data_IF_509428384879
#
_entry.id   IF_509428384879
#
_cell.length_a   1.000
_cell.length_b   1.000
_cell.length_c   1.000
_cell.angle_alpha   90.00
_cell.angle_beta   90.00
_cell.angle_gamma   90.00
#
_symmetry.space_group_name_H-M   'P 1'
#
loop_
_entity.id
_entity.type
_entity.pdbx_description
1 polymer ?
#
# COMPACT_ATOMS: atom_id res chain seq x y z
N UNK A 1 56.45 -1.07 43.84
CA UNK A 1 55.89 -1.63 42.28
C UNK A 1 54.26 -1.09 42.14
N UNK A 2 53.91 0.12 41.70
CA UNK A 2 53.03 1.01 41.06
C UNK A 2 52.41 -0.18 40.30
N UNK A 3 51.43 -0.43 40.80
CA UNK A 3 50.19 -1.26 40.28
C UNK A 3 49.67 0.06 39.79
N UNK A 4 49.17 0.24 38.33
CA UNK A 4 48.12 1.00 37.33
C UNK A 4 46.96 0.39 37.10
N UNK A 5 45.97 0.55 37.81
CA UNK A 5 44.82 0.21 37.36
C UNK A 5 44.34 0.50 36.02
N UNK A 6 43.92 -0.51 35.11
CA UNK A 6 43.74 0.10 33.84
C UNK A 6 42.12 0.19 34.00
N UNK A 7 41.50 1.58 34.20
CA UNK A 7 40.15 1.39 34.30
C UNK A 7 39.39 1.14 33.18
N UNK A 8 38.94 0.35 33.06
CA UNK A 8 38.14 0.03 32.20
C UNK A 8 36.84 1.10 31.44
N UNK A 9 37.26 1.93 30.54
CA UNK A 9 35.52 3.18 30.89
C UNK A 9 34.76 1.75 30.07
N UNK A 10 33.58 1.99 30.90
CA UNK A 10 32.50 1.84 30.07
C UNK A 10 31.67 2.69 28.97
N UNK A 11 32.00 2.45 28.15
CA UNK A 11 31.61 3.53 27.22
C UNK A 11 29.57 3.15 27.07
N UNK A 12 29.63 4.44 27.39
CA UNK A 12 27.79 4.89 27.58
C UNK A 12 27.59 4.88 26.14
N UNK A 13 25.96 3.72 25.80
CA UNK A 13 26.07 3.76 24.63
C UNK A 13 24.50 5.19 24.82
N UNK A 14 24.57 5.33 23.43
CA UNK A 14 23.78 6.53 23.03
C UNK A 14 22.95 6.84 21.72
N UNK A 15 21.83 7.42 21.64
CA UNK A 15 20.92 7.12 20.31
C UNK A 15 21.98 7.46 19.18
N UNK A 16 21.52 7.36 18.34
CA UNK A 16 21.95 7.50 16.68
C UNK A 16 22.42 9.02 16.43
N UNK A 17 23.23 9.19 15.51
CA UNK A 17 23.27 10.72 15.28
C UNK A 17 22.00 10.62 13.51
N UNK A 18 21.68 11.68 13.27
CA UNK A 18 20.78 12.02 12.04
C UNK A 18 21.32 11.02 11.48
N UNK A 19 20.10 10.62 10.47
CA UNK A 19 20.70 9.67 8.57
C UNK A 19 20.94 11.03 8.24
N UNK A 20 21.50 10.83 6.68
CA UNK A 20 21.91 11.48 5.64
C UNK A 20 20.08 11.83 5.95
N UNK A 21 19.91 13.29 4.55
CA UNK A 21 19.33 13.78 3.96
C UNK A 21 18.94 12.85 2.61
N UNK A 22 17.34 12.51 2.93
CA UNK A 22 16.95 11.69 1.78
C UNK A 22 16.85 12.14 0.56
N UNK A 23 16.92 11.20 -0.49
CA UNK A 23 16.69 11.68 -2.10
C UNK A 23 15.81 10.77 -2.84
N UNK A 24 15.46 11.15 -3.83
CA UNK A 24 14.11 10.30 -4.47
C UNK A 24 15.31 9.79 -5.50
N UNK A 25 15.39 8.59 -5.55
CA UNK A 25 16.12 7.97 -6.28
C UNK A 25 15.02 7.31 -7.87
N UNK A 26 13.89 7.07 -7.65
CA UNK A 26 13.10 6.21 -8.61
C UNK A 26 11.80 7.28 -8.16
N UNK A 27 10.45 7.30 -9.40
CA UNK A 27 9.62 7.87 -9.00
C UNK A 27 8.65 7.22 -10.20
N UNK A 28 8.03 5.86 -9.69
CA UNK A 28 7.15 5.02 -10.51
C UNK A 28 5.53 5.86 -10.41
N UNK A 29 4.26 5.24 -11.24
CA UNK A 29 3.15 5.58 -11.49
C UNK A 29 2.63 5.26 -9.78
N UNK A 30 3.04 4.21 -9.00
CA UNK A 30 2.21 3.97 -8.15
C UNK A 30 3.28 4.01 -6.60
N UNK A 31 3.99 4.49 -7.22
CA UNK A 31 5.41 4.23 -5.67
C UNK A 31 6.73 5.43 -5.96
N UNK A 32 7.24 5.41 -4.97
CA UNK A 32 8.82 6.22 -4.53
C UNK A 32 9.23 5.88 -4.15
N UNK A 33 10.48 5.47 -4.36
CA UNK A 33 12.12 5.03 -4.02
C UNK A 33 12.62 6.33 -3.61
N UNK A 34 13.05 6.00 -1.92
CA UNK A 34 14.11 6.72 -1.49
C UNK A 34 15.41 6.47 -0.77
N UNK A 35 16.53 6.60 -1.07
CA UNK A 35 17.58 6.78 -0.27
C UNK A 35 18.26 7.55 0.84
N UNK A 36 19.00 7.16 1.77
CA UNK A 36 19.69 8.30 2.28
C UNK A 36 20.87 7.38 2.81
N UNK A 37 21.96 8.45 3.63
CA UNK A 37 23.46 7.48 4.16
C UNK A 37 23.04 6.76 5.62
N UNK A 38 23.45 6.25 6.33
CA UNK A 38 23.10 5.74 7.55
C UNK A 38 23.88 6.67 8.59
N UNK A 39 23.57 6.81 9.44
CA UNK A 39 24.61 7.69 10.52
C UNK A 39 26.30 7.93 10.40
N UNK A 40 26.46 8.83 11.12
CA UNK A 40 28.20 9.17 11.10
C UNK A 40 28.74 8.38 12.44
N UNK A 41 27.55 8.61 13.09
CA UNK A 41 27.91 7.72 14.79
C UNK A 41 26.68 7.18 15.10
N UNK A 42 26.61 5.92 15.39
CA UNK A 42 25.67 5.24 15.69
C UNK A 42 24.94 4.77 17.45
N UNK A 43 26.06 5.56 18.02
CA UNK A 43 25.78 5.55 19.56
C UNK A 43 26.48 4.97 20.50
N UNK A 44 27.63 3.85 19.81
CA UNK A 44 28.10 2.34 19.82
C UNK A 44 27.28 1.29 20.11
N UNK A 45 26.02 1.39 19.20
CA UNK A 45 25.24 0.53 18.99
C UNK A 45 24.28 0.56 17.39
N UNK A 46 24.74 -0.83 16.94
CA UNK A 46 24.00 -0.59 15.50
C UNK A 46 22.67 -0.05 15.20
N UNK A 47 22.60 0.80 14.11
CA UNK A 47 20.93 1.13 13.83
C UNK A 47 20.18 -0.41 13.49
N UNK A 48 19.12 -0.43 14.43
CA UNK A 48 17.99 -1.48 14.38
C UNK A 48 16.72 -1.06 13.01
N UNK A 49 16.81 0.06 12.83
CA UNK A 49 15.66 0.44 12.00
C UNK A 49 15.83 1.96 11.75
N UNK A 50 15.11 2.34 10.57
CA UNK A 50 14.74 3.53 10.23
C UNK A 50 13.50 3.67 10.23
N UNK A 51 12.97 5.24 10.29
CA UNK A 51 11.87 5.34 10.62
C UNK A 51 11.33 6.46 9.72
N UNK A 52 10.72 6.38 8.38
CA UNK A 52 10.52 7.31 7.51
C UNK A 52 9.20 8.27 7.11
N UNK A 53 9.02 9.16 7.99
CA UNK A 53 7.94 10.17 8.32
C UNK A 53 7.99 11.78 6.84
N UNK A 54 6.62 11.67 6.54
CA UNK A 54 6.37 12.76 5.46
C UNK A 54 5.38 13.39 5.80
N UNK A 55 5.67 14.54 5.21
CA UNK A 55 4.31 15.56 5.36
C UNK A 55 3.81 15.84 3.88
N UNK A 56 2.96 16.42 3.87
CA UNK A 56 2.55 17.18 2.27
C UNK A 56 2.94 18.57 2.44
N UNK A 57 2.77 19.73 1.33
CA UNK A 57 3.22 21.12 1.27
C UNK A 57 2.33 21.66 2.52
N UNK A 58 1.18 21.57 2.01
CA UNK A 58 0.13 22.20 2.51
C UNK A 58 0.00 21.41 4.72
N UNK A 59 0.34 20.91 5.05
CA UNK A 59 0.62 20.55 6.44
C UNK A 59 2.01 20.38 7.41
N UNK A 60 1.93 21.26 8.32
CA UNK A 60 3.13 21.00 9.13
C UNK A 60 2.98 19.46 10.25
N UNK A 61 2.29 19.11 10.09
CA UNK A 61 2.35 17.46 11.14
C UNK A 61 3.27 16.43 10.02
N UNK A 62 3.74 16.09 11.13
CA UNK A 62 4.88 14.81 10.09
C UNK A 62 3.73 13.21 10.32
N UNK A 63 3.59 13.07 9.80
CA UNK A 63 3.00 10.94 9.58
C UNK A 63 4.62 10.22 9.74
N UNK A 64 3.80 8.86 9.82
CA UNK A 64 5.06 7.63 9.46
C UNK A 64 4.44 7.68 8.63
N UNK A 65 5.68 7.46 7.13
CA UNK A 65 4.90 6.78 6.21
C UNK A 65 5.72 5.16 6.09
N UNK A 66 6.92 4.56 6.48
CA UNK A 66 6.73 3.29 6.50
C UNK A 66 8.03 2.75 7.61
N UNK A 67 8.55 2.15 7.63
CA UNK A 67 9.78 1.66 8.72
C UNK A 67 10.39 0.79 7.71
N UNK A 68 12.03 0.45 7.98
CA UNK A 68 12.80 -0.28 7.34
C UNK A 68 14.08 -0.50 7.71
N UNK A 69 14.29 -1.76 7.63
CA UNK A 69 16.18 -2.18 8.17
C UNK A 69 17.31 -1.29 7.11
N UNK A 70 17.24 -1.48 5.93
CA UNK A 70 18.15 -0.83 5.19
C UNK A 70 17.95 0.88 5.12
N UNK A 71 18.83 1.21 4.71
CA UNK A 71 19.08 3.05 4.72
C UNK A 71 18.54 3.03 2.47
N UNK A 72 17.15 2.54 2.52
CA UNK A 72 16.06 2.57 1.44
C UNK A 72 14.67 2.33 2.04
N UNK A 73 13.78 2.80 1.03
CA UNK A 73 12.40 2.33 1.06
C UNK A 73 11.47 3.05 -0.32
N UNK A 74 10.76 1.77 -0.45
CA UNK A 74 9.70 2.50 -1.43
C UNK A 74 8.28 2.80 -0.81
N UNK A 75 8.29 3.94 -1.10
CA UNK A 75 6.77 4.15 -0.43
C UNK A 75 5.38 3.96 -1.39
N UNK A 76 4.31 3.52 -1.28
CA UNK A 76 3.21 3.60 -2.10
C UNK A 76 1.76 4.51 -1.27
N UNK A 77 1.16 4.16 -2.29
CA UNK A 77 0.07 5.00 -2.09
C UNK A 77 -0.22 6.50 -1.73
N UNK A 78 0.88 7.17 -2.44
CA UNK A 78 0.78 8.65 -2.21
C UNK A 78 0.13 9.12 -3.40
N UNK A 79 -0.41 10.47 -3.11
CA UNK A 79 -1.70 11.14 -3.44
C UNK A 79 -1.09 11.52 -4.68
N UNK A 80 -1.71 11.31 -5.39
CA UNK A 80 -1.30 11.58 -7.35
C UNK A 80 -1.61 13.71 -7.22
N UNK A 81 -0.66 14.10 -8.07
CA UNK A 81 -0.70 15.66 -7.67
C UNK A 81 0.03 16.31 -6.28
N UNK A 82 -0.12 15.61 -5.26
CA UNK A 82 0.32 16.28 -3.94
C UNK A 82 1.63 16.47 -3.91
N UNK A 83 2.12 17.01 -3.19
CA UNK A 83 3.56 17.55 -3.33
C UNK A 83 3.93 16.82 -1.72
N UNK A 84 4.81 15.97 -1.36
CA UNK A 84 5.16 15.29 -0.28
C UNK A 84 7.02 15.93 -0.02
N UNK A 85 7.34 16.22 1.21
CA UNK A 85 8.80 16.04 2.17
C UNK A 85 8.61 15.53 3.13
N UNK A 86 10.00 14.97 2.76
CA UNK A 86 10.49 13.48 3.31
C UNK A 86 11.65 13.66 4.64
N UNK A 87 11.55 13.00 5.95
CA UNK A 87 12.76 12.76 6.43
C UNK A 87 13.18 11.68 7.37
N UNK A 88 13.79 11.07 7.87
CA UNK A 88 14.39 9.80 8.75
C UNK A 88 14.62 10.01 9.90
N UNK A 89 14.56 9.15 10.67
CA UNK A 89 14.96 8.87 11.75
C UNK A 89 15.94 7.59 12.12
N UNK A 90 16.68 7.31 12.75
CA UNK A 90 17.75 5.86 12.96
C UNK A 90 16.89 5.85 14.41
N UNK A 91 16.98 4.23 14.15
CA UNK A 91 16.85 3.47 15.91
C UNK A 91 17.88 2.75 16.06
N UNK A 92 18.11 2.52 17.22
CA UNK A 92 18.70 1.56 17.92
C UNK A 92 18.74 1.36 19.28
N UNK A 93 18.75 -0.30 19.93
CA UNK A 93 18.43 -0.35 21.34
C UNK A 93 18.45 1.13 22.18
N UNK A 94 18.83 2.18 22.19
CA UNK A 94 18.83 3.33 22.88
C UNK A 94 17.77 4.01 22.39
N UNK A 95 17.41 4.19 21.61
CA UNK A 95 16.09 4.95 21.21
C UNK A 95 16.32 5.53 19.70
N UNK A 96 15.48 6.73 19.20
CA UNK A 96 15.41 7.34 17.99
C UNK A 96 16.09 8.56 17.90
N UNK A 97 16.83 8.71 17.08
CA UNK A 97 17.47 9.51 16.92
C UNK A 97 16.60 10.54 16.78
N UNK A 98 17.38 12.30 16.23
CA UNK A 98 16.72 13.40 15.45
C UNK A 98 16.62 13.30 14.17
N UNK A 99 15.73 13.97 13.90
CA UNK A 99 15.59 13.55 12.25
C UNK A 99 16.24 13.65 11.44
N UNK A 100 16.74 13.72 9.97
CA UNK A 100 17.58 14.06 8.94
C UNK A 100 17.37 15.39 8.64
N UNK A 101 17.67 15.90 7.92
CA UNK A 101 17.19 17.40 6.92
C UNK A 101 16.09 16.78 6.05
N UNK A 102 15.10 18.07 5.93
CA UNK A 102 14.49 17.48 5.42
C UNK A 102 14.55 17.03 3.42
N UNK A 103 13.81 16.33 3.22
CA UNK A 103 14.29 16.38 0.98
C UNK A 103 13.97 17.06 0.81
N UNK A 104 14.51 18.05 -0.53
CA UNK A 104 13.60 17.83 -1.52
C UNK A 104 12.19 17.92 -1.48
N UNK A 105 10.77 18.79 -2.33
CA UNK A 105 10.01 18.59 -1.98
C UNK A 105 9.22 17.94 -3.43
N UNK A 106 9.16 16.92 -3.22
CA UNK A 106 8.38 15.56 -4.57
C UNK A 106 7.04 16.16 -4.65
N UNK A 107 6.78 16.23 -5.93
CA UNK A 107 5.36 16.10 -6.64
C UNK A 107 5.21 14.53 -7.19
N UNK A 108 4.25 14.19 -6.84
CA UNK A 108 3.72 12.59 -7.41
C UNK A 108 3.29 12.95 -8.50
N UNK A 109 3.92 12.36 -9.74
CA UNK A 109 3.47 12.22 -10.60
C UNK A 109 1.77 11.82 -10.79
N UNK A 110 1.01 12.74 -11.56
CA UNK A 110 -0.34 12.02 -11.94
C UNK A 110 -0.30 11.01 -12.64
N UNK A 111 -1.03 10.05 -12.82
CA UNK A 111 -1.59 9.04 -13.92
C UNK A 111 -2.07 9.97 -15.07
N UNK A 112 -1.33 10.70 -16.13
CA UNK A 112 -2.37 10.67 -17.25
C UNK A 112 -2.11 9.75 -18.01
N UNK A 113 -3.33 9.14 -17.79
CA UNK A 113 -4.08 8.10 -18.28
C UNK A 113 -3.96 8.61 -19.83
N UNK A 114 -3.19 8.31 -20.73
CA UNK A 114 -3.81 8.86 -22.51
C UNK A 114 -4.98 8.91 -22.65
N UNK A 115 -5.32 9.96 -22.48
CA UNK A 115 -6.84 10.27 -22.75
C UNK A 115 -7.16 9.49 -24.06
N UNK A 116 -7.31 8.35 -24.24
CA UNK A 116 -7.84 7.93 -25.27
C UNK A 116 -9.25 8.99 -25.51
N UNK A 117 -8.96 9.33 -26.64
CA UNK A 117 -9.70 10.35 -26.93
C UNK A 117 -11.03 9.94 -27.62
N UNK A 118 -12.24 10.58 -27.01
CA UNK A 118 -13.91 10.03 -27.01
C UNK A 118 -13.66 9.15 -27.93
N UNK A 119 -13.79 8.10 -28.09
CA UNK A 119 -14.52 7.04 -29.28
C UNK A 119 -15.80 7.64 -29.60
N UNK A 120 -16.16 8.37 -30.62
CA UNK A 120 -17.76 8.67 -30.08
C UNK A 120 -18.64 7.95 -30.17
N UNK A 121 -18.96 7.74 -29.28
CA UNK A 121 -20.25 6.66 -28.40
C UNK A 121 -21.01 6.85 -28.92
N UNK A 122 -21.81 5.91 -29.79
CA UNK A 122 -23.10 6.32 -30.29
C UNK A 122 -23.85 6.17 -29.28
N UNK A 123 -25.26 6.73 -29.60
CA UNK A 123 -26.38 7.06 -28.55
C UNK A 123 -26.71 6.22 -27.61
N UNK A 124 -26.51 5.33 -28.18
CA UNK A 124 -26.79 3.18 -27.31
C UNK A 124 -26.37 3.00 -26.51
N UNK A 125 -24.93 3.56 -26.78
CA UNK A 125 -24.08 3.32 -25.82
C UNK A 125 -23.37 4.55 -24.46
N UNK A 126 -24.11 5.45 -24.67
CA UNK A 126 -23.62 6.64 -23.97
C UNK A 126 -25.38 5.71 -22.62
N UNK A 127 -26.58 5.83 -22.98
CA UNK A 127 -27.01 5.18 -21.93
C UNK A 127 -26.84 4.09 -20.84
N UNK A 128 -25.55 3.64 -21.14
CA UNK A 128 -24.91 2.61 -20.58
C UNK A 128 -23.94 2.61 -19.58
N UNK A 129 -23.78 4.13 -19.25
CA UNK A 129 -22.27 4.72 -18.77
C UNK A 129 -23.26 5.35 -17.64
N UNK A 130 -24.78 5.04 -17.28
CA UNK A 130 -24.89 5.62 -15.64
C UNK A 130 -25.53 4.42 -15.19
N UNK A 131 -24.76 3.41 -14.80
CA UNK A 131 -25.45 2.45 -14.17
C UNK A 131 -25.57 3.53 -12.19
N UNK A 132 -27.18 3.38 -12.16
CA UNK A 132 -27.56 3.33 -10.60
C UNK A 132 -27.47 2.60 -10.26
N UNK A 133 -26.52 2.85 -9.23
CA UNK A 133 -25.78 1.65 -8.58
C UNK A 133 -26.79 1.34 -6.89
N UNK A 134 -27.95 2.00 -6.72
CA UNK A 134 -29.49 1.70 -6.35
C UNK A 134 -30.02 0.95 -6.48
N UNK A 135 -29.98 0.54 -7.85
CA UNK A 135 -30.68 -0.68 -8.35
C UNK A 135 -29.71 -1.91 -8.88
N UNK A 136 -28.44 -2.29 -8.10
CA UNK A 136 -28.07 -3.38 -8.62
C UNK A 136 -27.82 -4.22 -7.26
N UNK A 137 -29.03 -4.07 -6.20
CA UNK A 137 -29.15 -4.83 -5.69
C UNK A 137 -30.40 -6.04 -5.58
N UNK A 138 -30.15 -6.67 -6.95
CA UNK A 138 -30.67 -8.06 -7.52
C UNK A 138 -29.89 -9.06 -6.73
N UNK A 139 -31.27 -9.27 -5.70
CA UNK A 139 -30.28 -10.63 -4.60
C UNK A 139 -29.99 -11.57 -4.85
N UNK A 140 -28.87 -11.63 -4.69
CA UNK A 140 -27.73 -12.92 -5.08
C UNK A 140 -28.83 -14.30 -4.80
N UNK A 141 -29.37 -14.59 -5.88
CA UNK A 141 -30.51 -16.01 -5.91
C UNK A 141 -29.24 -16.81 -5.29
N UNK A 142 -29.42 -17.93 -4.47
CA UNK A 142 -29.03 -18.80 -3.50
C UNK A 142 -27.77 -19.44 -4.14
N UNK A 143 -26.99 -19.12 -4.76
CA UNK A 143 -25.53 -19.77 -5.43
C UNK A 143 -24.61 -20.40 -4.00
N UNK A 144 -24.51 -21.87 -4.77
CA UNK A 144 -23.85 -22.43 -3.40
C UNK A 144 -22.37 -21.46 -3.39
N UNK A 145 -22.78 -21.10 -1.72
CA UNK A 145 -21.22 -20.21 -1.73
C UNK A 145 -20.28 -21.11 -0.92
N UNK A 146 -19.28 -21.79 -2.35
CA UNK A 146 -18.07 -22.30 -1.90
C UNK A 146 -17.14 -21.34 -1.19
N UNK A 147 -16.62 -21.93 0.13
CA UNK A 147 -15.10 -21.11 0.96
C UNK A 147 -14.29 -21.54 -0.17
N UNK A 148 -13.21 -20.05 -0.32
CA UNK A 148 -12.12 -20.10 -0.74
C UNK A 148 -11.21 -20.58 -0.67
N UNK A 149 -10.65 -21.45 -1.10
CA UNK A 149 -9.22 -22.20 -0.58
C UNK A 149 -8.24 -20.77 -0.95
N UNK A 150 -7.37 -20.66 -0.05
CA UNK A 150 -6.67 -19.64 0.14
C UNK A 150 -5.08 -19.98 -0.18
N UNK A 151 -4.85 -21.39 -0.87
CA UNK A 151 -4.04 -21.79 -1.20
C UNK A 151 -4.14 -22.20 -2.56
N UNK A 152 -5.13 -21.98 -3.34
CA UNK A 152 -5.56 -22.70 -4.77
C UNK A 152 -6.03 -21.52 -5.19
N UNK A 153 -5.70 -20.18 -5.05
CA UNK A 153 -6.23 -18.90 -5.65
C UNK A 153 -6.12 -19.29 -7.44
N UNK A 154 -6.95 -18.87 -8.53
CA UNK A 154 -6.53 -18.40 -9.69
C UNK A 154 -5.63 -17.63 -9.75
N UNK A 155 -5.49 -17.20 -10.98
CA UNK A 155 -4.78 -16.19 -11.47
C UNK A 155 -4.79 -15.42 -12.90
N UNK A 156 -5.79 -15.88 -12.84
CA UNK A 156 -6.90 -15.59 -14.67
C UNK A 156 -7.93 -14.80 -14.26
N UNK A 157 -7.83 -13.98 -13.55
CA UNK A 157 -9.00 -12.81 -13.29
C UNK A 157 -9.69 -12.39 -14.33
N UNK A 158 -8.40 -11.87 -15.77
CA UNK A 158 -9.24 -11.35 -16.62
C UNK A 158 -9.94 -12.33 -18.17
N UNK A 159 -9.66 -13.73 -17.67
CA UNK A 159 -10.63 -14.98 -17.93
C UNK A 159 -12.19 -14.68 -18.03
N UNK A 160 -12.24 -14.39 -16.22
CA UNK A 160 -13.60 -14.63 -15.55
C UNK A 160 -14.07 -13.34 -15.62
N UNK A 161 -13.46 -12.48 -15.09
CA UNK A 161 -14.19 -10.84 -15.10
C UNK A 161 -13.54 -9.49 -16.03
N UNK A 162 -14.15 -8.46 -16.74
CA UNK A 162 -14.21 -7.31 -17.06
C UNK A 162 -13.77 -6.03 -15.88
N UNK A 163 -12.85 -5.71 -15.84
CA UNK A 163 -12.03 -4.72 -15.34
C UNK A 163 -12.83 -3.64 -15.53
N UNK A 164 -14.20 -2.72 -14.64
CA UNK A 164 -14.32 -1.31 -15.77
C UNK A 164 -13.77 -0.04 -14.65
N UNK A 165 -14.70 1.10 -14.21
CA UNK A 165 -13.85 2.09 -13.35
C UNK A 165 -13.83 1.95 -12.03
N UNK A 166 -12.41 2.65 -11.65
CA UNK A 166 -12.39 2.98 -10.40
C UNK A 166 -13.71 3.70 -9.57
N UNK A 167 -13.97 2.77 -8.22
CA UNK A 167 -14.78 3.39 -7.39
C UNK A 167 -14.37 4.22 -6.37
N UNK A 168 -13.22 3.49 -5.91
CA UNK A 168 -12.59 4.40 -4.73
C UNK A 168 -10.89 3.88 -4.82
N UNK A 169 -9.86 4.17 -4.30
CA UNK A 169 -8.73 4.27 -3.64
C UNK A 169 -8.70 4.55 -1.82
N UNK A 170 -7.28 3.56 -1.58
CA UNK A 170 -7.56 3.08 -0.24
C UNK A 170 -5.86 2.83 -0.09
N UNK A 171 -5.97 3.21 1.44
CA UNK A 171 -4.21 2.79 1.98
C UNK A 171 -4.16 1.20 2.12
N UNK A 172 -4.99 0.38 1.14
CA UNK A 172 -4.60 -1.12 0.77
C UNK A 172 -5.01 -1.79 -0.43
N UNK A 173 -4.94 -0.87 -1.17
CA UNK A 173 -5.80 -1.01 -2.64
C UNK A 173 -6.59 0.01 -3.44
N UNK A 174 -7.11 -0.32 -4.22
CA UNK A 174 -7.88 0.33 -4.94
C UNK A 174 -9.11 -0.47 -5.35
N UNK A 175 -10.28 -0.35 -5.70
CA UNK A 175 -11.77 -0.63 -5.59
C UNK A 175 -12.22 0.05 -7.00
N UNK A 176 -12.25 -1.23 -7.90
CA UNK A 176 -12.75 -1.13 -9.40
C UNK A 176 -14.48 -1.53 -8.68
N UNK A 177 -15.13 -1.35 -9.82
CA UNK A 177 -16.50 -1.90 -10.29
C UNK A 177 -15.97 -3.53 -11.09
N UNK A 178 -16.54 -4.44 -11.07
CA UNK A 178 -16.08 -5.62 -12.64
C UNK A 178 -17.55 -6.24 -12.60
N UNK A 179 -17.38 -6.67 -13.83
CA UNK A 179 -18.70 -7.11 -14.35
C UNK A 179 -18.41 -8.68 -14.78
N UNK A 180 -19.00 -10.12 -13.82
CA UNK A 180 -18.64 -11.39 -14.53
C UNK A 180 -18.72 -11.88 -15.74
N UNK A 181 -18.12 -11.80 -16.74
CA UNK A 181 -18.54 -12.52 -18.19
C UNK A 181 -19.59 -13.48 -18.41
N UNK A 182 -19.73 -14.26 -17.76
CA UNK A 182 -20.50 -15.51 -17.53
C UNK A 182 -21.98 -14.77 -17.65
N UNK A 183 -21.94 -14.01 -16.58
CA UNK A 183 -23.33 -13.58 -15.96
C UNK A 183 -24.14 -12.17 -16.58
N UNK A 184 -23.41 -11.11 -16.46
CA UNK A 184 -23.04 -9.51 -16.82
C UNK A 184 -23.16 -9.41 -14.91
N UNK A 185 -23.67 -10.09 -14.45
CA UNK A 185 -23.35 -9.68 -13.14
C UNK A 185 -22.46 -8.64 -12.53
N UNK A 186 -22.74 -7.76 -11.61
CA UNK A 186 -21.79 -6.15 -11.46
C UNK A 186 -21.23 -6.99 -10.23
N UNK A 187 -19.70 -6.40 -9.71
CA UNK A 187 -19.14 -7.06 -8.22
C UNK A 187 -18.06 -5.71 -8.27
N UNK A 188 -17.44 -5.98 -7.09
CA UNK A 188 -16.93 -4.69 -6.21
C UNK A 188 -15.41 -5.77 -6.52
N UNK A 189 -14.37 -5.38 -7.06
CA UNK A 189 -13.29 -5.48 -7.09
C UNK A 189 -11.95 -4.77 -6.65
N UNK A 190 -11.07 -5.51 -5.66
CA UNK A 190 -10.67 -4.93 -4.66
C UNK A 190 -9.69 -5.34 -5.16
N UNK A 191 -8.58 -4.36 -4.88
CA UNK A 191 -6.82 -5.01 -5.75
C UNK A 191 -6.25 -4.77 -4.40
N UNK A 192 -5.84 -5.40 -3.96
CA UNK A 192 -4.50 -5.26 -3.00
C UNK A 192 -3.01 -5.40 -3.19
N UNK A 193 -2.13 -4.52 -3.18
CA UNK A 193 -1.05 -4.90 -3.53
C UNK A 193 -0.19 -5.78 -2.48
N UNK A 194 0.40 -6.36 -2.60
CA UNK A 194 1.08 -7.33 -1.62
C UNK A 194 3.00 -6.11 -1.47
N UNK A 195 2.94 -5.57 -0.28
CA UNK A 195 4.53 -5.08 -0.50
C UNK A 195 4.86 -5.01 1.31
N UNK A 196 6.00 -4.69 1.40
CA UNK A 196 6.66 -4.40 2.77
C UNK A 196 5.92 -4.06 3.86
N UNK A 197 5.00 -3.62 4.21
CA UNK A 197 3.97 -2.90 5.17
C UNK A 197 2.75 -3.41 4.47
N UNK A 198 2.08 -4.42 3.79
CA UNK A 198 0.73 -5.15 3.71
C UNK A 198 1.26 -6.48 3.32
N UNK A 199 1.32 -7.27 3.96
CA UNK A 199 1.79 -8.61 3.62
C UNK A 199 0.53 -9.58 3.19
N UNK A 200 1.58 -10.94 2.48
CA UNK A 200 0.31 -11.66 1.66
C UNK A 200 -0.25 -12.51 2.57
N UNK A 201 0.26 -12.74 3.73
CA UNK A 201 -0.42 -13.73 4.63
C UNK A 201 -1.62 -13.16 5.68
N UNK A 202 -1.31 -11.29 5.58
CA UNK A 202 -2.30 -10.81 6.26
C UNK A 202 -3.82 -10.58 5.32
N UNK A 203 -3.72 -11.05 3.97
CA UNK A 203 -4.12 -10.77 3.16
C UNK A 203 -5.27 -11.75 2.89
N UNK A 204 -4.86 -12.82 2.98
CA UNK A 204 -5.42 -14.60 3.26
C UNK A 204 -5.93 -14.70 4.57
N UNK A 205 -4.87 -14.24 5.35
CA UNK A 205 -6.19 -13.71 6.53
C UNK A 205 -7.39 -13.42 6.64
N UNK A 206 -7.62 -12.03 6.43
CA UNK A 206 -8.61 -11.40 5.44
C UNK A 206 -9.84 -12.39 5.29
N UNK A 207 -8.85 -13.19 3.75
CA UNK A 207 -10.05 -14.18 2.86
C UNK A 207 -10.35 -15.60 4.04
N UNK A 208 -9.86 -15.96 4.75
CA UNK A 208 -9.80 -16.54 5.82
C UNK A 208 -11.18 -16.64 6.48
N UNK A 209 -11.12 -15.36 7.38
CA UNK A 209 -11.71 -14.84 8.21
C UNK A 209 -13.75 -14.65 7.53
N UNK A 210 -13.69 -13.85 6.26
CA UNK A 210 -14.63 -13.89 5.23
C UNK A 210 -15.48 -15.04 5.09
N UNK A 211 -14.45 -16.39 4.81
CA UNK A 211 -15.01 -17.43 4.71
C UNK A 211 -15.54 -18.33 6.28
N UNK A 212 -15.59 -17.44 7.10
CA UNK A 212 -15.98 -17.89 8.42
C UNK A 212 -17.05 -16.65 8.34
N UNK A 213 -17.30 -15.81 8.35
CA UNK A 213 -18.35 -14.79 8.60
C UNK A 213 -19.59 -15.12 7.38
N UNK A 214 -20.10 -15.93 7.21
CA UNK A 214 -20.97 -15.79 5.75
C UNK A 214 -22.65 -15.27 6.56
N UNK A 215 -22.79 -13.81 6.28
CA UNK A 215 -24.12 -13.68 7.38
C UNK A 215 -24.60 -12.86 5.88
N UNK A 216 -25.62 -12.27 6.32
CA UNK A 216 -26.94 -11.69 4.65
C UNK A 216 -26.40 -10.36 5.27
N UNK A 217 -25.69 -9.84 6.32
CA UNK A 217 -25.74 -8.29 7.01
C UNK A 217 -24.32 -7.98 6.62
N UNK A 218 -23.17 -8.80 6.41
CA UNK A 218 -21.90 -8.41 5.81
C UNK A 218 -21.40 -8.40 4.86
N UNK A 219 -20.71 -7.95 4.53
CA UNK A 219 -20.03 -7.66 2.72
C UNK A 219 -19.54 -9.09 2.38
N UNK A 220 -20.02 -10.12 1.83
CA UNK A 220 -19.60 -11.15 1.15
C UNK A 220 -18.47 -10.97 0.20
N UNK A 221 -17.81 -12.12 0.55
CA UNK A 221 -16.10 -12.40 -0.57
C UNK A 221 -16.92 -13.25 -1.71
N UNK A 222 -16.96 -13.16 -2.97
CA UNK A 222 -17.30 -14.11 -3.81
C UNK A 222 -16.36 -14.85 -4.48
N UNK A 223 -15.33 -13.98 -4.65
CA UNK A 223 -13.96 -15.27 -4.98
C UNK A 223 -12.86 -13.90 -4.75
N UNK A 224 -11.63 -15.01 -4.88
CA UNK A 224 -10.08 -14.54 -5.20
C UNK A 224 -9.08 -15.04 -5.87
N UNK A 225 -8.24 -14.19 -6.39
CA UNK A 225 -7.71 -13.95 -7.45
C UNK A 225 -5.99 -13.73 -6.73
N UNK A 226 -5.00 -14.95 -7.42
CA UNK A 226 -3.77 -14.78 -6.93
C UNK A 226 -2.84 -13.91 -7.81
N UNK A 227 -2.20 -12.77 -7.94
CA UNK A 227 -2.11 -12.05 -9.51
C UNK A 227 -0.20 -11.89 -9.26
N UNK A 228 0.11 -12.24 -7.94
CA UNK A 228 1.74 -12.88 -7.92
C UNK A 228 1.97 -11.00 -7.12
N UNK A 229 2.26 -10.02 -7.61
CA UNK A 229 2.33 -8.88 -6.93
C UNK A 229 1.07 -8.31 -6.48
N UNK A 230 -0.31 -8.93 -6.76
CA UNK A 230 -1.40 -8.18 -5.88
C UNK A 230 -2.55 -9.38 -5.77
N UNK A 231 -3.36 -8.84 -5.54
CA UNK A 231 -4.77 -10.07 -4.72
C UNK A 231 -5.65 -9.35 -5.41
N UNK A 232 -6.64 -9.96 -5.96
CA UNK A 232 -7.69 -9.21 -6.12
C UNK A 232 -9.33 -10.01 -5.68
N UNK A 233 -9.65 -9.23 -4.59
CA UNK A 233 -10.66 -9.69 -3.87
C UNK A 233 -12.44 -9.50 -4.60
N UNK A 234 -13.26 -9.86 -5.14
CA UNK A 234 -14.31 -9.83 -5.28
C UNK A 234 -15.53 -9.92 -4.45
N UNK A 235 -16.07 -8.83 -3.91
CA UNK A 235 -16.79 -8.89 -2.82
C UNK A 235 -18.13 -7.90 -3.95
N UNK A 236 -19.31 -8.63 -3.22
CA UNK A 236 -20.67 -8.15 -3.67
C UNK A 236 -20.37 -6.29 -3.95
N UNK A 237 -21.32 -5.68 -4.29
CA UNK A 237 -20.98 -4.16 -4.54
C UNK A 237 -22.20 -3.59 -3.93
#
# INVERSE_FOLDING_TARGET
MQCSAFSRVKESLKKPEPPGKPSVDEQKVDSLRLSWSAPSQDGGSAVTQYIVEMRTSASKKWKKAESTKEPTVTLFNLVPGETFIFRVRAENKVGLSEPSAESEAVQVKELTKPVEEPKQISPEEDELGKVDYDKLDAKIEDVEKKAIDVNRMPNDLEAKYTICEELGQGAYGTVYRAIEKATGKTWAAKMVQVRPGVKREDVLHEISVMNQLHHDKLLQLHEAFDLGSEICLIEEL
#
